data_IF_116674763802
#
_entry.id   IF_116674763802
#
_cell.length_a   1.000
_cell.length_b   1.000
_cell.length_c   1.000
_cell.angle_alpha   90.00
_cell.angle_beta   90.00
_cell.angle_gamma   90.00
#
_symmetry.space_group_name_H-M   'P 1'
#
loop_
_entity.id
_entity.type
_entity.pdbx_description
1 polymer ?
#
# COMPACT_ATOMS: atom_id res chain seq x y z
N UNK A 1 31.20 10.56 23.49
CA UNK A 1 31.39 11.45 22.73
C UNK A 1 30.55 12.94 22.81
N UNK A 2 29.81 12.74 23.07
CA UNK A 2 29.30 14.24 23.13
C UNK A 2 28.92 14.76 24.65
N UNK A 3 29.44 13.82 25.52
CA UNK A 3 29.65 14.04 27.09
C UNK A 3 31.05 14.73 27.37
N UNK A 4 31.77 14.38 26.05
CA UNK A 4 33.07 14.41 25.73
C UNK A 4 34.01 16.20 25.27
N UNK A 5 32.36 16.19 24.31
CA UNK A 5 32.85 17.14 23.55
C UNK A 5 32.06 18.37 24.20
N UNK A 6 31.49 18.08 25.48
CA UNK A 6 30.69 19.17 26.31
C UNK A 6 31.74 19.39 27.11
N UNK A 7 32.37 18.31 27.71
CA UNK A 7 33.33 18.55 28.66
C UNK A 7 34.83 19.21 28.27
N UNK A 8 35.23 19.20 26.57
CA UNK A 8 36.18 20.05 26.06
C UNK A 8 37.43 19.02 25.64
N UNK A 9 36.95 17.69 25.73
CA UNK A 9 38.18 16.40 25.38
C UNK A 9 38.61 16.80 24.09
N UNK A 10 37.67 16.88 23.33
CA UNK A 10 37.28 17.02 21.66
C UNK A 10 37.21 18.21 21.22
N UNK A 11 38.55 18.27 20.37
CA UNK A 11 38.74 19.45 19.83
C UNK A 11 38.11 18.86 17.91
N UNK A 12 38.10 17.85 17.28
CA UNK A 12 37.54 17.21 15.63
C UNK A 12 36.88 16.28 16.13
N UNK A 13 35.83 16.65 15.39
CA UNK A 13 34.97 15.15 14.46
C UNK A 13 34.90 14.84 13.42
N UNK A 14 35.24 13.63 13.44
CA UNK A 14 35.35 13.17 11.73
C UNK A 14 34.55 12.09 11.30
N UNK A 15 33.33 12.17 10.80
CA UNK A 15 32.14 11.35 10.23
C UNK A 15 32.22 10.85 8.96
N UNK A 16 31.72 9.71 8.79
CA UNK A 16 31.89 8.95 7.23
C UNK A 16 30.76 9.61 6.21
N UNK A 17 30.10 10.18 7.11
CA UNK A 17 27.92 10.48 6.53
C UNK A 17 27.57 11.23 8.14
N UNK A 18 27.06 12.57 7.73
CA UNK A 18 25.70 12.50 8.79
C UNK A 18 24.83 12.01 9.60
N UNK A 19 24.38 11.17 8.82
CA UNK A 19 23.36 10.17 9.43
C UNK A 19 24.19 8.99 10.38
N UNK A 20 25.69 9.65 10.60
CA UNK A 20 26.17 8.78 11.96
C UNK A 20 26.40 9.62 13.25
N UNK A 21 25.89 10.85 13.26
CA UNK A 21 25.66 11.75 14.24
C UNK A 21 24.07 11.52 15.10
N UNK A 22 23.24 11.56 14.07
CA UNK A 22 22.19 11.28 14.87
C UNK A 22 21.17 10.70 13.77
N UNK A 23 19.71 9.85 14.06
CA UNK A 23 18.67 10.06 12.96
C UNK A 23 17.69 11.23 12.67
N UNK A 24 17.89 11.83 13.49
CA UNK A 24 17.27 13.11 13.88
C UNK A 24 17.53 14.03 13.04
N UNK A 25 17.49 14.41 11.91
CA UNK A 25 18.02 15.75 11.09
C UNK A 25 17.78 17.52 12.31
N UNK A 26 16.66 17.47 12.76
CA UNK A 26 17.01 18.72 13.13
C UNK A 26 18.31 18.78 14.66
N UNK A 27 18.00 17.84 15.30
CA UNK A 27 19.16 17.51 16.53
C UNK A 27 20.59 17.82 15.78
N UNK A 28 20.80 16.83 14.91
CA UNK A 28 22.18 16.95 13.63
C UNK A 28 22.70 18.38 13.59
N UNK A 29 21.81 18.80 13.06
CA UNK A 29 21.68 20.44 12.27
C UNK A 29 21.89 21.06 13.55
N UNK A 30 21.62 21.04 14.58
CA UNK A 30 21.48 21.85 16.08
C UNK A 30 23.18 21.54 16.54
N UNK A 31 23.24 20.30 16.43
CA UNK A 31 24.84 20.30 17.18
C UNK A 31 25.85 20.70 16.01
N UNK A 32 25.98 20.84 15.26
CA UNK A 32 27.08 21.16 13.77
C UNK A 32 27.07 22.55 13.80
N UNK A 33 25.50 23.17 13.72
CA UNK A 33 25.71 24.62 13.79
C UNK A 33 25.54 25.60 14.93
N UNK A 34 25.25 24.95 16.24
CA UNK A 34 24.96 25.95 17.28
C UNK A 34 26.68 25.30 18.39
N UNK A 35 26.34 24.10 18.58
CA UNK A 35 27.35 23.49 19.78
C UNK A 35 28.69 23.15 19.54
N UNK A 36 28.84 22.88 18.26
CA UNK A 36 30.19 22.43 18.04
C UNK A 36 30.95 23.86 17.53
N UNK A 37 30.37 24.92 16.73
CA UNK A 37 31.03 26.22 16.62
C UNK A 37 31.27 26.74 18.49
N UNK A 38 30.09 26.73 19.10
CA UNK A 38 30.24 27.37 20.52
C UNK A 38 31.18 26.66 21.25
N UNK A 39 31.96 25.27 21.04
CA UNK A 39 32.96 24.37 21.92
C UNK A 39 34.34 24.60 21.08
N UNK A 40 34.40 25.55 19.95
CA UNK A 40 35.26 25.53 19.23
C UNK A 40 35.43 23.86 18.69
N UNK A 41 35.11 23.15 18.27
CA UNK A 41 34.81 21.64 17.89
C UNK A 41 34.94 21.65 16.42
N UNK A 42 35.70 21.38 15.24
CA UNK A 42 35.86 21.11 13.84
C UNK A 42 35.32 19.74 13.44
N UNK A 43 34.21 19.89 13.26
CA UNK A 43 33.10 19.38 12.19
C UNK A 43 33.80 19.16 11.18
N UNK A 44 34.18 17.59 10.47
CA UNK A 44 34.19 16.99 8.89
C UNK A 44 33.44 15.83 9.06
N UNK A 45 32.22 15.85 7.41
CA UNK A 45 31.97 14.83 7.22
C UNK A 45 32.23 14.55 5.55
N UNK A 46 33.05 12.97 5.68
CA UNK A 46 33.88 13.32 4.22
C UNK A 46 32.74 12.99 3.12
N UNK A 47 31.84 12.21 3.16
CA UNK A 47 30.78 12.11 1.84
C UNK A 47 30.16 13.17 1.76
N UNK A 48 29.72 14.03 2.55
CA UNK A 48 28.96 14.94 3.15
C UNK A 48 29.72 16.68 2.43
N UNK A 49 30.99 16.34 2.07
CA UNK A 49 31.86 17.44 1.78
C UNK A 49 31.85 18.68 2.35
N UNK A 50 31.18 18.12 3.84
CA UNK A 50 30.84 18.93 5.04
C UNK A 50 32.47 19.56 5.90
N UNK A 51 33.36 20.78 6.06
CA UNK A 51 34.06 21.34 6.83
C UNK A 51 33.98 22.36 7.37
N UNK A 52 33.66 22.53 8.97
CA UNK A 52 33.63 23.64 9.64
C UNK A 52 34.44 24.49 9.53
N UNK A 53 35.43 23.95 9.12
CA UNK A 53 37.07 24.42 9.00
C UNK A 53 36.69 25.94 7.86
N UNK A 54 35.81 25.55 6.59
CA UNK A 54 36.11 26.50 5.40
C UNK A 54 35.21 26.90 5.23
N UNK A 55 34.66 27.36 6.02
CA UNK A 55 33.04 28.17 5.59
C UNK A 55 32.10 27.29 6.04
N UNK A 56 30.41 27.89 6.28
CA UNK A 56 29.45 27.37 6.28
C UNK A 56 29.25 26.37 5.03
N UNK A 57 28.76 25.50 5.45
CA UNK A 57 28.30 24.50 3.95
C UNK A 57 26.69 24.76 3.66
N UNK A 58 26.60 26.04 3.70
CA UNK A 58 24.94 26.66 3.75
C UNK A 58 24.06 26.66 2.50
N UNK A 59 24.83 25.75 1.31
CA UNK A 59 23.98 24.74 0.53
C UNK A 59 23.34 23.33 0.85
N UNK A 60 23.80 22.99 2.11
CA UNK A 60 23.40 21.37 2.13
C UNK A 60 21.79 21.14 2.83
N UNK A 61 21.44 22.65 3.51
CA UNK A 61 19.95 22.81 3.79
C UNK A 61 19.23 23.09 2.59
N UNK A 62 19.60 23.71 1.62
CA UNK A 62 19.01 23.96 0.13
C UNK A 62 18.98 22.48 -0.50
N UNK A 63 20.31 22.07 -0.66
CA UNK A 63 20.18 20.18 -1.53
C UNK A 63 19.16 20.06 -0.79
N UNK A 64 19.12 19.72 0.64
CA UNK A 64 18.14 18.65 0.87
C UNK A 64 16.70 19.05 0.88
N UNK A 65 16.21 20.48 1.02
CA UNK A 65 15.13 21.15 0.40
C UNK A 65 14.40 20.74 -1.39
N UNK A 66 15.62 21.15 -2.09
CA UNK A 66 15.19 20.65 -3.60
C UNK A 66 14.84 19.22 -3.73
N UNK A 67 15.72 17.96 -2.54
CA UNK A 67 15.54 16.68 -3.13
C UNK A 67 14.57 16.39 -2.91
N UNK A 68 14.05 16.99 -1.45
CA UNK A 68 12.41 16.59 -0.99
C UNK A 68 11.28 17.59 -1.56
N UNK A 69 11.90 18.55 -2.56
CA UNK A 69 10.70 19.23 -3.46
C UNK A 69 10.73 18.18 -4.47
N UNK A 70 11.44 17.24 -5.13
CA UNK A 70 12.05 16.83 -6.27
C UNK A 70 10.74 15.50 -5.53
N UNK A 71 11.01 14.77 -4.64
CA UNK A 71 10.32 13.59 -3.99
C UNK A 71 8.86 13.85 -4.20
N UNK A 72 8.34 14.68 -3.78
CA UNK A 72 7.13 15.53 -3.69
C UNK A 72 6.56 15.39 -4.62
N UNK A 73 7.34 16.25 -5.29
CA UNK A 73 6.24 16.62 -6.65
C UNK A 73 6.06 15.52 -7.55
N UNK A 74 6.99 14.75 -7.50
CA UNK A 74 7.22 13.58 -8.28
C UNK A 74 5.94 12.30 -7.93
N UNK A 75 5.91 12.51 -6.34
CA UNK A 75 4.29 11.80 -5.88
C UNK A 75 3.67 12.56 -6.17
N UNK A 76 3.56 13.87 -6.42
CA UNK A 76 1.91 14.90 -6.87
C UNK A 76 1.78 14.02 -8.21
N UNK A 77 2.77 14.09 -9.00
CA UNK A 77 2.69 13.66 -10.33
C UNK A 77 2.18 12.42 -10.85
N UNK A 78 3.00 11.37 -10.27
CA UNK A 78 2.35 9.95 -9.86
C UNK A 78 1.33 9.62 -9.49
N UNK A 79 0.41 10.44 -8.33
CA UNK A 79 -1.10 10.73 -7.80
C UNK A 79 -1.95 11.26 -8.97
N UNK A 80 -1.36 12.32 -9.56
CA UNK A 80 -2.01 12.94 -10.31
C UNK A 80 -2.42 12.48 -11.92
N UNK A 81 -1.68 11.18 -12.07
CA UNK A 81 -1.67 10.41 -13.52
C UNK A 81 -2.62 8.97 -13.01
N UNK A 82 -2.38 8.40 -11.73
CA UNK A 82 -3.24 7.34 -10.97
C UNK A 82 -5.02 7.98 -10.88
N UNK A 83 -4.98 9.34 -10.45
CA UNK A 83 -6.28 10.03 -10.44
C UNK A 83 -7.09 9.93 -11.79
N UNK A 84 -6.48 10.77 -12.71
CA UNK A 84 -6.55 10.68 -14.04
C UNK A 84 -7.24 9.24 -14.82
N UNK A 85 -6.53 8.21 -14.48
CA UNK A 85 -6.81 7.09 -14.79
C UNK A 85 -7.98 6.19 -14.01
N UNK A 86 -8.00 6.71 -12.97
CA UNK A 86 -9.01 6.21 -12.13
C UNK A 86 -10.28 6.95 -12.31
N UNK A 87 -10.34 8.20 -13.27
CA UNK A 87 -11.34 8.61 -13.05
C UNK A 87 -11.98 8.52 -14.24
N UNK A 88 -10.95 7.95 -16.12
CA UNK A 88 -11.40 7.92 -16.86
C UNK A 88 -12.59 6.53 -17.07
N UNK A 89 -12.68 5.81 -15.90
CA UNK A 89 -13.24 4.47 -15.86
C UNK A 89 -12.39 3.29 -15.92
N UNK A 90 -10.91 3.56 -16.05
CA UNK A 90 -9.55 2.66 -16.15
C UNK A 90 -9.69 2.17 -14.73
N UNK A 91 -9.76 0.51 -14.57
CA UNK A 91 -8.85 -0.12 -13.41
C UNK A 91 -7.55 0.82 -13.10
N UNK A 92 -7.26 1.46 -11.51
CA UNK A 92 -6.25 1.38 -11.05
C UNK A 92 -5.41 0.16 -10.65
N UNK A 93 -6.05 -0.65 -10.18
CA UNK A 93 -5.62 -1.61 -9.57
C UNK A 93 -4.84 -2.44 -10.59
N UNK A 94 -3.54 -3.23 -10.38
CA UNK A 94 -3.03 -4.16 -11.21
C UNK A 94 -3.54 -5.41 -11.02
N UNK A 95 -4.16 -6.03 -10.28
CA UNK A 95 -5.17 -6.99 -10.28
C UNK A 95 -6.50 -7.08 -10.19
N UNK A 96 -7.44 -7.83 -10.62
CA UNK A 96 -8.97 -7.80 -10.95
C UNK A 96 -8.92 -8.06 -9.38
N UNK A 97 -10.44 -8.40 -8.89
CA UNK A 97 -10.53 -9.21 -8.00
C UNK A 97 -11.17 -10.75 -8.38
N UNK A 98 -11.15 -11.74 -7.14
CA UNK A 98 -11.46 -12.88 -7.73
C UNK A 98 -12.21 -13.29 -8.14
N UNK A 99 -12.61 -14.17 -9.11
CA UNK A 99 -13.57 -14.52 -9.72
C UNK A 99 -13.46 -13.53 -11.48
N UNK A 100 -12.77 -12.87 -11.51
CA UNK A 100 -11.94 -12.27 -12.42
C UNK A 100 -10.61 -12.29 -12.68
N UNK A 101 -10.50 -11.86 -14.16
CA UNK A 101 -9.25 -11.69 -14.93
C UNK A 101 -9.40 -10.45 -15.63
N UNK A 102 -7.94 -9.97 -15.99
CA UNK A 102 -7.80 -8.94 -17.03
C UNK A 102 -6.78 -8.75 -18.06
N UNK A 103 -7.68 -8.26 -19.06
CA UNK A 103 -7.05 -8.69 -20.12
C UNK A 103 -6.00 -7.51 -20.75
N UNK A 104 -5.11 -8.04 -21.78
CA UNK A 104 -4.28 -6.55 -22.17
C UNK A 104 -4.53 -5.51 -22.25
N UNK A 105 -5.47 -5.11 -22.68
CA UNK A 105 -6.82 -3.84 -22.81
C UNK A 105 -7.10 -3.35 -21.23
N UNK A 106 -6.70 -3.82 -19.87
CA UNK A 106 -6.77 -3.74 -18.71
C UNK A 106 -8.62 -3.86 -18.27
N UNK A 107 -9.07 -4.80 -19.62
CA UNK A 107 -10.42 -5.33 -19.06
C UNK A 107 -10.92 -6.12 -18.20
N UNK A 108 -12.13 -6.06 -17.62
CA UNK A 108 -12.22 -7.52 -16.53
C UNK A 108 -13.32 -8.28 -17.23
N UNK A 109 -12.81 -9.98 -17.32
CA UNK A 109 -13.21 -10.76 -17.89
C UNK A 109 -13.67 -11.58 -16.82
N UNK A 110 -14.58 -12.26 -17.26
CA UNK A 110 -14.91 -13.39 -16.13
C UNK A 110 -14.10 -14.69 -16.20
N UNK A 111 -13.66 -15.13 -15.09
CA UNK A 111 -12.56 -16.36 -14.54
C UNK A 111 -13.60 -17.79 -14.46
N UNK A 112 -13.45 -18.50 -16.13
CA UNK A 112 -14.36 -19.62 -15.93
C UNK A 112 -14.13 -20.85 -14.64
N UNK A 113 -12.89 -20.62 -14.05
CA UNK A 113 -12.61 -21.62 -12.67
C UNK A 113 -13.11 -21.02 -11.70
N UNK A 114 -12.62 -19.55 -11.67
CA UNK A 114 -13.31 -19.12 -10.05
C UNK A 114 -14.71 -18.02 -9.81
N UNK A 115 -15.50 -17.76 -11.09
CA UNK A 115 -16.61 -17.22 -11.21
C UNK A 115 -17.86 -18.17 -10.79
N UNK A 116 -17.56 -19.57 -10.89
CA UNK A 116 -18.55 -20.86 -9.92
C UNK A 116 -18.28 -20.54 -8.73
N UNK A 117 -17.37 -20.26 -8.28
CA UNK A 117 -17.18 -20.54 -6.82
C UNK A 117 -17.49 -19.42 -6.30
N UNK A 118 -17.38 -18.24 -7.02
CA UNK A 118 -18.04 -16.58 -6.53
C UNK A 118 -19.44 -17.11 -6.30
N UNK A 119 -20.20 -17.38 -7.22
CA UNK A 119 -21.59 -17.69 -7.97
C UNK A 119 -22.20 -18.58 -6.31
N UNK A 120 -21.30 -20.13 -5.83
CA UNK A 120 -21.88 -21.13 -4.67
C UNK A 120 -21.28 -19.96 -3.66
N UNK A 121 -20.65 -19.26 -3.31
CA UNK A 121 -20.19 -18.46 -2.10
C UNK A 121 -21.68 -17.14 -1.95
N UNK A 122 -22.47 -16.68 -2.57
CA UNK A 122 -23.38 -16.27 -2.41
C UNK A 122 -24.44 -17.44 -2.43
N UNK A 123 -24.64 -18.28 -3.05
CA UNK A 123 -26.07 -18.87 -2.95
C UNK A 123 -25.70 -19.36 -2.13
N UNK A 124 -24.87 -19.81 -0.97
CA UNK A 124 -24.43 -20.43 0.22
C UNK A 124 -25.32 -19.73 1.21
N UNK A 125 -24.82 -18.12 1.65
CA UNK A 125 -24.93 -17.05 2.29
C UNK A 125 -26.42 -16.94 2.11
N UNK A 126 -27.33 -16.73 0.49
CA UNK A 126 -28.41 -16.93 1.17
C UNK A 126 -29.61 -17.89 1.40
N UNK A 127 -28.73 -19.02 1.65
CA UNK A 127 -29.63 -20.67 2.19
C UNK A 127 -28.65 -20.09 3.77
N UNK A 128 -28.18 -18.81 4.28
CA UNK A 128 -28.47 -18.96 5.55
C UNK A 128 -27.32 -19.50 5.99
N UNK A 129 -26.33 -19.92 5.69
CA UNK A 129 -24.96 -20.23 6.25
C UNK A 129 -24.02 -18.52 6.39
N UNK A 130 -23.49 -19.11 7.85
CA UNK A 130 -22.73 -17.93 7.89
C UNK A 130 -21.56 -17.95 7.22
N UNK A 131 -20.36 -17.20 7.08
CA UNK A 131 -18.98 -16.90 6.56
C UNK A 131 -18.52 -18.04 7.11
N UNK A 132 -17.79 -18.27 8.24
CA UNK A 132 -17.03 -19.44 8.65
C UNK A 132 -17.88 -20.93 8.63
N UNK A 133 -18.90 -21.06 8.30
CA UNK A 133 -19.45 -22.39 7.56
C UNK A 133 -19.28 -22.20 6.30
N UNK A 134 -19.77 -21.27 5.56
CA UNK A 134 -19.22 -21.20 3.91
C UNK A 134 -17.70 -21.53 3.75
N UNK A 135 -16.75 -21.16 4.61
CA UNK A 135 -15.57 -21.00 3.96
C UNK A 135 -15.29 -22.58 4.52
N UNK A 136 -15.68 -23.47 5.71
CA UNK A 136 -15.21 -24.97 6.20
C UNK A 136 -16.25 -25.65 4.99
N UNK A 137 -17.13 -25.41 4.40
CA UNK A 137 -17.82 -26.29 3.22
C UNK A 137 -16.83 -25.93 1.66
N UNK A 138 -16.25 -24.86 1.81
CA UNK A 138 -15.28 -24.49 0.48
C UNK A 138 -13.93 -25.22 1.05
N UNK A 139 -13.69 -25.79 2.24
CA UNK A 139 -12.29 -26.32 2.50
C UNK A 139 -12.57 -27.65 2.29
N UNK A 140 -13.76 -28.05 2.92
CA UNK A 140 -13.92 -29.59 2.69
C UNK A 140 -14.26 -30.10 1.63
N UNK A 141 -14.53 -29.25 0.01
CA UNK A 141 -14.68 -29.73 -1.55
C UNK A 141 -13.56 -29.18 -1.84
N UNK A 142 -12.40 -29.39 -1.32
CA UNK A 142 -10.99 -29.07 -1.68
C UNK A 142 -10.58 -27.96 -2.76
N UNK A 143 -11.70 -27.02 -2.87
CA UNK A 143 -11.65 -24.95 -3.56
C UNK A 143 -10.33 -24.61 -3.37
N UNK A 144 -9.36 -24.71 -4.38
CA UNK A 144 -8.22 -23.87 -4.14
C UNK A 144 -8.63 -22.06 -3.35
N UNK A 145 -7.82 -21.72 -2.62
CA UNK A 145 -8.08 -20.46 -2.22
C UNK A 145 -7.60 -19.27 -3.10
N UNK A 146 -7.78 -17.92 -2.95
CA UNK A 146 -7.51 -17.33 -4.19
C UNK A 146 -5.96 -17.03 -4.00
N UNK A 147 -5.34 -17.10 -3.37
CA UNK A 147 -3.95 -16.85 -2.86
C UNK A 147 -3.32 -18.09 -3.72
N UNK A 148 -3.40 -19.17 -3.89
CA UNK A 148 -3.48 -20.95 -4.12
C UNK A 148 -3.51 -20.64 -5.84
N UNK A 149 -5.05 -20.06 -6.12
CA UNK A 149 -4.84 -20.06 -7.46
C UNK A 149 -4.06 -19.45 -8.29
N UNK A 150 -3.57 -17.85 -7.78
CA UNK A 150 -2.75 -17.24 -8.09
C UNK A 150 -1.68 -17.55 -8.25
N UNK A 151 -0.90 -18.21 -7.12
CA UNK A 151 -0.03 -19.15 -7.10
C UNK A 151 0.41 -19.71 -8.45
N UNK A 152 -0.63 -20.80 -9.08
CA UNK A 152 -0.98 -21.80 -9.75
C UNK A 152 -0.77 -20.93 -11.31
N UNK A 153 -0.77 -19.86 -11.04
CA UNK A 153 -0.92 -19.03 -12.87
C UNK A 153 0.16 -18.10 -12.80
N UNK A 154 1.00 -17.61 -11.61
CA UNK A 154 1.77 -16.62 -11.36
C UNK A 154 3.15 -16.96 -10.99
N UNK A 155 2.90 -18.10 -10.33
CA UNK A 155 4.17 -18.70 -9.26
C UNK A 155 4.81 -17.18 -8.18
N UNK A 156 3.57 -16.55 -7.99
CA UNK A 156 4.05 -15.73 -6.44
C UNK A 156 3.33 -15.97 -5.43
N UNK A 157 4.30 -16.57 -4.72
CA UNK A 157 4.12 -16.68 -3.15
C UNK A 157 3.57 -15.84 -2.09
N UNK A 158 3.11 -14.78 -2.53
CA UNK A 158 2.96 -13.29 -1.65
C UNK A 158 1.43 -14.01 -0.63
N UNK A 159 0.52 -14.43 -1.48
CA UNK A 159 -0.74 -14.78 -0.63
C UNK A 159 -0.79 -16.68 -0.59
N UNK A 160 0.20 -17.35 -1.52
CA UNK A 160 0.28 -18.71 -1.35
C UNK A 160 0.50 -19.39 0.37
N UNK A 161 0.50 -20.13 0.57
CA UNK A 161 0.41 -21.09 2.11
C UNK A 161 0.75 -22.44 1.66
N UNK A 162 1.84 -23.01 1.38
CA UNK A 162 2.13 -24.56 1.45
C UNK A 162 1.79 -25.10 2.55
N UNK A 163 1.02 -26.13 2.15
CA UNK A 163 0.02 -26.73 3.31
C UNK A 163 -1.08 -26.69 3.42
N UNK A 164 -2.01 -25.15 2.89
CA UNK A 164 -3.26 -24.61 3.39
C UNK A 164 -3.86 -24.12 1.94
N UNK A 165 -3.55 -25.10 1.08
CA UNK A 165 -3.75 -24.35 -0.30
C UNK A 165 -5.65 -24.59 -0.49
N UNK A 166 -6.58 -25.03 0.19
CA UNK A 166 -7.60 -25.35 0.17
C UNK A 166 -8.05 -24.77 1.46
N UNK A 167 -7.49 -24.10 2.66
CA UNK A 167 -7.96 -23.72 3.57
C UNK A 167 -8.80 -22.23 3.65
N UNK A 168 -9.81 -22.33 3.24
CA UNK A 168 -10.52 -20.56 3.46
C UNK A 168 -10.58 -20.10 4.51
N UNK A 169 -10.28 -19.07 4.64
CA UNK A 169 -10.47 -17.77 6.10
C UNK A 169 -11.83 -17.07 5.99
N UNK A 170 -12.70 -17.24 6.61
CA UNK A 170 -14.20 -16.37 6.99
C UNK A 170 -14.05 -15.29 6.47
N UNK A 171 -12.50 -14.65 7.10
CA UNK A 171 -12.60 -12.87 6.54
C UNK A 171 -12.44 -12.69 5.24
N UNK A 172 -11.76 -14.15 4.01
CA UNK A 172 -11.88 -14.20 2.26
C UNK A 172 -13.26 -13.94 2.07
N UNK A 173 -14.00 -14.83 2.75
CA UNK A 173 -15.81 -14.72 2.40
C UNK A 173 -16.36 -13.79 2.43
N UNK A 174 -16.18 -13.04 4.02
CA UNK A 174 -16.64 -12.05 4.52
C UNK A 174 -16.36 -10.87 3.13
N UNK A 175 -14.96 -10.44 2.86
CA UNK A 175 -14.23 -9.53 1.67
C UNK A 175 -14.99 -9.90 0.30
N UNK A 176 -15.03 -11.37 -0.03
CA UNK A 176 -16.10 -11.50 -1.42
C UNK A 176 -17.55 -10.76 -1.20
N UNK A 177 -18.64 -11.57 -0.35
CA UNK A 177 -19.42 -10.98 -0.10
C UNK A 177 -19.50 -9.52 0.27
N UNK A 178 -18.49 -8.80 0.60
CA UNK A 178 -18.61 -7.40 0.69
C UNK A 178 -18.27 -6.48 -0.29
N UNK A 179 -17.83 -7.27 -1.48
CA UNK A 179 -17.52 -6.32 -2.74
C UNK A 179 -18.44 -6.45 -3.88
N UNK A 180 -18.91 -4.84 -3.92
CA UNK A 180 -19.98 -4.60 -5.06
C UNK A 180 -19.24 -4.84 -6.42
N UNK A 181 -18.00 -5.11 -6.53
CA UNK A 181 -17.62 -4.99 -7.88
C UNK A 181 -18.19 -6.63 -8.52
N UNK A 182 -18.17 -7.24 -7.66
CA UNK A 182 -19.24 -8.47 -8.34
C UNK A 182 -20.48 -8.13 -9.09
N UNK A 183 -21.15 -6.84 -8.68
CA UNK A 183 -22.49 -6.64 -9.87
C UNK A 183 -21.81 -5.56 -11.06
N UNK A 184 -21.04 -6.06 -11.67
CA UNK A 184 -20.14 -5.71 -12.66
C UNK A 184 -19.98 -3.96 -12.80
N UNK A 185 -19.69 -3.28 -11.26
CA UNK A 185 -19.56 -1.81 -11.44
C UNK A 185 -17.76 -2.02 -10.96
N UNK A 186 -16.41 -0.76 -11.39
CA UNK A 186 -15.79 -0.69 -10.93
C UNK A 186 -15.68 0.15 -10.21
N UNK A 187 -14.95 -0.33 -8.64
CA UNK A 187 -14.98 1.18 -7.76
C UNK A 187 -13.42 1.19 -6.99
N UNK A 188 -13.02 2.55 -7.77
CA UNK A 188 -11.59 3.57 -7.56
C UNK A 188 -11.22 3.84 -6.33
N UNK A 189 -10.13 3.83 -6.13
CA UNK A 189 -9.58 4.77 -4.81
C UNK A 189 -10.76 3.86 -3.78
N UNK A 190 -10.65 3.33 -3.25
CA UNK A 190 -10.88 2.20 -2.12
C UNK A 190 -10.22 3.19 -0.72
N UNK A 191 -8.91 2.92 -1.23
CA UNK A 191 -7.74 3.36 -0.58
C UNK A 191 -7.18 4.31 -0.88
N UNK A 192 -6.10 5.25 -0.10
CA UNK A 192 -5.07 6.37 -0.23
C UNK A 192 -4.14 6.37 1.14
N UNK A 193 -3.27 6.55 0.68
CA UNK A 193 -1.95 6.78 1.85
C UNK A 193 -1.89 8.14 1.91
N UNK A 194 -1.86 8.04 3.43
CA UNK A 194 -2.02 9.29 4.20
C UNK A 194 -0.89 10.35 3.68
N UNK A 195 0.27 10.11 3.35
CA UNK A 195 0.93 11.12 2.89
C UNK A 195 2.03 10.58 2.07
N UNK A 196 3.07 11.26 1.32
CA UNK A 196 3.67 10.51 0.40
C UNK A 196 4.99 9.82 1.21
N UNK A 197 5.63 10.72 2.53
CA UNK A 197 6.14 10.11 3.69
C UNK A 197 5.87 9.24 4.72
N UNK A 198 4.74 8.88 5.15
CA UNK A 198 4.23 7.93 5.83
C UNK A 198 3.32 7.00 4.80
N UNK A 199 3.94 5.71 4.74
CA UNK A 199 3.26 4.50 3.83
C UNK A 199 1.85 3.42 4.74
N UNK A 200 1.58 4.85 5.64
CA UNK A 200 0.18 4.42 6.21
C UNK A 200 -0.88 4.28 5.06
N UNK A 201 -1.48 2.97 4.94
CA UNK A 201 -2.84 2.90 4.10
C UNK A 201 -4.42 3.26 4.67
N UNK A 202 -5.11 3.79 4.22
CA UNK A 202 -6.26 5.01 5.11
C UNK A 202 -7.38 3.92 4.19
N UNK A 203 -8.14 3.75 4.45
CA UNK A 203 -9.53 3.69 3.60
C UNK A 203 -10.47 4.58 3.52
N UNK A 204 -11.24 4.86 2.08
CA UNK A 204 -11.85 5.89 2.09
C UNK A 204 -13.50 6.28 2.12
N UNK A 205 -13.93 7.28 3.14
CA UNK A 205 -15.63 7.24 2.69
C UNK A 205 -16.35 7.21 1.09
N UNK A 206 -17.54 6.89 0.79
CA UNK A 206 -17.95 6.05 -0.11
C UNK A 206 -17.53 7.94 -0.85
N UNK A 207 -18.10 8.92 -0.44
CA UNK A 207 -17.94 9.83 -1.68
C UNK A 207 -16.96 10.02 -2.14
N UNK A 208 -15.34 9.55 -1.82
CA UNK A 208 -13.95 9.50 -2.42
C UNK A 208 -14.04 8.45 -3.47
N UNK A 209 -15.05 7.78 -3.33
CA UNK A 209 -14.65 6.23 -4.14
C UNK A 209 -15.80 6.80 -5.56
N UNK A 210 -14.60 6.40 -6.81
CA UNK A 210 -14.91 6.94 -8.28
C UNK A 210 -16.04 5.45 -8.56
N UNK A 211 -16.56 5.63 -8.79
CA UNK A 211 -17.77 4.06 -9.11
C UNK A 211 -18.18 4.66 -10.81
N UNK A 212 -18.33 3.55 -11.04
CA UNK A 212 -18.37 3.46 -12.30
C UNK A 212 -19.25 2.12 -12.83
N UNK A 213 -20.77 2.83 -12.80
CA UNK A 213 -21.68 1.21 -13.20
C UNK A 213 -21.33 0.66 -14.82
N UNK A 214 -21.56 -0.53 -14.76
CA UNK A 214 -21.75 -1.45 -15.99
C UNK A 214 -20.26 -1.39 -16.46
N UNK A 215 -19.09 -1.26 -16.16
CA UNK A 215 -17.71 -1.55 -16.54
C UNK A 215 -17.67 -3.34 -17.00
N UNK A 216 -18.06 -3.58 -16.72
CA UNK A 216 -17.83 -5.51 -16.81
C UNK A 216 -18.86 -6.18 -16.93
N UNK A 217 -18.70 -7.44 -17.20
CA UNK A 217 -19.56 -8.30 -16.87
C UNK A 217 -20.01 -9.14 -15.77
N UNK A 218 -21.22 -8.84 -15.42
CA UNK A 218 -21.98 -9.48 -13.42
C UNK A 218 -21.85 -10.77 -13.74
N UNK A 219 -21.15 -10.81 -12.40
CA UNK A 219 -21.02 -12.66 -11.97
C UNK A 219 -22.69 -12.48 -11.21
N UNK A 220 -23.06 -11.52 -10.34
CA UNK A 220 -23.74 -11.56 -9.85
C UNK A 220 -24.84 -10.69 -9.76
N UNK A 221 -26.09 -10.96 -10.01
CA UNK A 221 -27.02 -9.60 -10.09
C UNK A 221 -27.41 -8.59 -8.90
N UNK A 222 -27.51 -7.68 -9.27
CA UNK A 222 -27.97 -6.64 -8.31
C UNK A 222 -28.26 -6.57 -6.87
N UNK A 223 -29.70 -7.25 -7.15
CA UNK A 223 -30.72 -7.66 -6.03
C UNK A 223 -30.16 -8.38 -5.04
N UNK A 224 -29.22 -9.56 -5.70
CA UNK A 224 -29.04 -10.74 -5.22
C UNK A 224 -28.16 -10.55 -4.05
N UNK A 225 -26.77 -9.05 -4.35
CA UNK A 225 -26.08 -8.77 -3.90
C UNK A 225 -26.56 -7.87 -2.61
N UNK A 226 -27.61 -7.05 -2.94
CA UNK A 226 -28.34 -5.93 -1.91
C UNK A 226 -28.48 -6.76 -1.26
N UNK A 227 -29.70 -8.43 -1.31
CA UNK A 227 -30.17 -9.16 -0.07
C UNK A 227 -29.15 -9.79 0.67
N UNK A 228 -28.30 -10.07 0.15
CA UNK A 228 -26.53 -10.60 0.90
C UNK A 228 -26.22 -9.77 1.66
N UNK A 229 -26.50 -8.07 1.70
CA UNK A 229 -25.75 -7.20 2.56
C UNK A 229 -27.23 -7.26 3.30
N UNK A 230 -27.97 -7.14 3.37
CA UNK A 230 -29.23 -7.06 4.20
C UNK A 230 -29.66 -8.09 5.48
N UNK A 231 -29.18 -8.83 4.80
CA UNK A 231 -28.61 -10.68 5.70
C UNK A 231 -27.46 -10.58 6.82
N UNK A 232 -26.83 -9.16 6.30
CA UNK A 232 -25.10 -9.57 6.98
C UNK A 232 -25.42 -8.01 7.70
N UNK A 233 -26.31 -7.61 7.76
CA UNK A 233 -26.65 -6.27 8.59
C UNK A 233 -26.94 -7.00 10.27
#
# INVERSE_FOLDING_TARGET
>A
MLADIEAGLVGTVIVKDMSRLGRNYLQVGMYTEMIFPQKNVRFIAINDGVDSAQGENDFAPLRNIFNEWLVRDTSKKIRAVKRSKGMSGKPVTSKPVYGYLMDEDENFIIDEEAAPVVKQIYSLCLAGNGPTKIARMLTEQEIPTPGTLEYRRTGRTRRYHPGYECKWAANTVVHILENREYTGCLVNFKTTTQSYKCSKIIYNSEDKQAIFENHHEQIIDKDTWERVQELRK
#
